data_IF_767024740291
#
_entry.id   IF_767024740291
#
_cell.length_a   1.000
_cell.length_b   1.000
_cell.length_c   1.000
_cell.angle_alpha   90.00
_cell.angle_beta   90.00
_cell.angle_gamma   90.00
#
_symmetry.space_group_name_H-M   'P 1'
#
loop_
_entity.id
_entity.type
_entity.pdbx_description
1 polymer ?
#
# COMPACT_ATOMS: atom_id res chain seq x y z
N UNK A 1 -2.71 -3.85 -4.07
CA UNK A 1 -3.62 -4.76 -3.91
C UNK A 1 -4.93 -4.89 -4.45
N UNK A 2 -5.67 -3.64 -4.25
CA UNK A 2 -6.97 -3.77 -4.91
C UNK A 2 -7.03 -3.98 -6.51
N UNK A 3 -5.94 -3.69 -7.31
CA UNK A 3 -5.80 -4.41 -8.78
C UNK A 3 -6.27 -5.44 -8.55
N UNK A 4 -5.07 -6.20 -7.73
CA UNK A 4 -5.38 -8.24 -7.70
C UNK A 4 -6.44 -8.33 -7.19
N UNK A 5 -7.02 -8.26 -6.05
CA UNK A 5 -8.55 -8.46 -5.09
C UNK A 5 -9.43 -8.24 -6.43
N UNK A 6 -9.40 -6.83 -6.70
CA UNK A 6 -10.31 -7.01 -8.05
C UNK A 6 -10.71 -7.96 -9.02
N UNK A 7 -9.01 -8.26 -9.76
CA UNK A 7 -9.16 -9.47 -10.39
C UNK A 7 -9.36 -11.02 -9.82
N UNK A 8 -8.88 -10.98 -9.07
CA UNK A 8 -9.39 -12.32 -8.42
C UNK A 8 -10.58 -12.29 -7.89
N UNK A 9 -11.75 -11.21 -7.74
CA UNK A 9 -12.76 -11.49 -7.68
C UNK A 9 -13.44 -11.68 -9.00
N UNK A 10 -13.25 -10.76 -10.22
CA UNK A 10 -13.58 -10.61 -11.25
C UNK A 10 -13.43 -12.86 -12.26
N UNK A 11 -12.27 -13.33 -11.53
CA UNK A 11 -11.88 -14.63 -11.68
C UNK A 11 -13.12 -15.40 -11.12
N UNK A 12 -13.52 -15.23 -9.86
CA UNK A 12 -14.71 -15.55 -8.77
C UNK A 12 -14.27 -16.71 -7.46
N UNK A 13 -12.86 -15.64 -7.25
CA UNK A 13 -12.64 -15.86 -6.16
C UNK A 13 -13.29 -15.33 -4.71
N UNK A 14 -13.45 -16.48 -4.16
CA UNK A 14 -13.99 -15.47 -2.87
C UNK A 14 -12.51 -14.45 -2.45
N UNK A 15 -13.85 -13.21 -1.52
CA UNK A 15 -13.10 -11.83 -1.06
C UNK A 15 -12.45 -11.93 -0.22
N UNK A 16 -11.82 -13.24 0.39
CA UNK A 16 -11.00 -13.78 1.32
C UNK A 16 -10.22 -14.29 0.99
N UNK A 17 -10.03 -15.18 -0.12
CA UNK A 17 -9.25 -16.11 -0.67
C UNK A 17 -8.23 -14.69 -1.66
N UNK A 18 -9.21 -13.90 -2.60
CA UNK A 18 -8.32 -12.62 -3.62
C UNK A 18 -7.39 -12.18 -2.36
N UNK A 19 -8.00 -11.77 -1.39
CA UNK A 19 -7.16 -10.68 -0.25
C UNK A 19 -6.11 -11.56 0.27
N UNK A 20 -5.86 -12.78 0.33
CA UNK A 20 -4.87 -13.44 0.89
C UNK A 20 -3.99 -13.49 -0.50
N UNK A 21 -4.32 -14.23 -1.36
CA UNK A 21 -3.88 -14.23 -2.85
C UNK A 21 -2.86 -12.94 -3.26
N UNK A 22 -3.64 -11.90 -3.08
CA UNK A 22 -2.86 -10.62 -3.40
C UNK A 22 -2.06 -10.21 -2.79
N UNK A 23 -2.06 -10.40 -1.30
CA UNK A 23 -0.97 -10.51 -0.38
C UNK A 23 0.11 -11.51 -0.72
N UNK A 24 0.34 -12.39 -0.91
CA UNK A 24 1.08 -13.68 -0.99
C UNK A 24 1.99 -12.57 -2.20
N UNK A 25 1.58 -12.93 -3.17
CA UNK A 25 1.86 -11.78 -4.51
C UNK A 25 2.76 -10.41 -4.46
N UNK A 26 2.08 -10.05 -3.00
CA UNK A 26 2.77 -8.64 -2.65
C UNK A 26 4.29 -9.01 -2.15
N UNK A 27 4.54 -10.27 -1.76
CA UNK A 27 5.45 -10.36 -0.55
C UNK A 27 6.66 -10.16 -1.32
N UNK A 28 6.79 -11.29 -3.16
CA UNK A 28 8.08 -11.07 -3.75
C UNK A 28 7.96 -9.84 -4.83
N UNK A 29 7.38 -9.08 -4.73
CA UNK A 29 6.96 -7.60 -5.45
C UNK A 29 7.24 -6.77 -4.43
N UNK A 30 7.22 -6.60 -3.46
CA UNK A 30 7.63 -5.48 -1.94
C UNK A 30 8.79 -6.07 -1.96
N UNK A 31 8.99 -7.46 -1.78
CA UNK A 31 10.72 -7.84 -1.53
C UNK A 31 11.78 -7.25 -2.42
N UNK A 32 11.57 -7.72 -3.93
CA UNK A 32 12.52 -7.03 -4.83
C UNK A 32 12.57 -5.64 -4.78
N UNK A 33 11.18 -4.51 -4.37
CA UNK A 33 11.44 -3.12 -4.88
C UNK A 33 12.35 -2.71 -3.63
N UNK A 34 12.10 -3.61 -2.41
CA UNK A 34 12.78 -2.51 -0.91
C UNK A 34 14.16 -2.75 -1.10
N UNK A 35 14.70 -4.17 -1.67
CA UNK A 35 16.21 -4.63 -2.36
C UNK A 35 16.44 -3.45 -2.76
N UNK A 36 15.97 -3.13 -4.04
CA UNK A 36 16.74 -2.67 -4.95
C UNK A 36 16.51 -0.90 -4.69
N UNK A 37 15.68 -0.41 -4.15
CA UNK A 37 15.63 0.95 -2.95
C UNK A 37 17.09 0.43 -1.85
N UNK A 38 17.04 -0.27 -1.39
CA UNK A 38 18.10 -0.84 -0.50
C UNK A 38 19.07 -0.19 -1.03
N UNK A 39 19.67 -0.99 -1.93
CA UNK A 39 20.88 -1.05 -3.11
C UNK A 39 21.45 0.85 -3.45
N UNK A 40 19.62 1.08 -3.81
CA UNK A 40 20.48 2.62 -4.42
C UNK A 40 20.74 3.41 -3.11
N UNK A 41 20.19 3.26 -2.17
CA UNK A 41 20.87 4.07 -0.41
C UNK A 41 21.74 3.53 0.00
N UNK A 42 22.44 2.53 -0.23
CA UNK A 42 23.82 1.89 -0.06
C UNK A 42 24.54 2.60 -0.96
N UNK A 43 24.37 2.75 -1.92
CA UNK A 43 25.52 3.65 -3.54
C UNK A 43 25.39 5.05 -2.97
N UNK A 44 23.73 5.17 -3.11
CA UNK A 44 24.05 7.00 -3.22
C UNK A 44 24.08 7.77 -1.37
N UNK A 45 24.41 7.11 -0.68
CA UNK A 45 23.98 7.31 1.08
C UNK A 45 22.08 7.81 0.95
N UNK A 46 22.59 7.75 2.25
CA UNK A 46 21.28 8.84 3.79
C UNK A 46 20.47 9.91 3.34
N UNK A 47 21.48 10.77 2.81
CA UNK A 47 21.12 11.92 2.30
C UNK A 47 21.53 12.63 3.59
N UNK A 48 20.25 14.05 4.13
CA UNK A 48 20.22 14.65 5.10
C UNK A 48 19.24 14.09 5.60
N UNK A 49 18.41 13.25 5.55
CA UNK A 49 17.74 12.14 6.32
C UNK A 49 18.22 11.67 7.96
N UNK A 50 19.01 10.47 7.60
CA UNK A 50 20.49 10.30 8.00
C UNK A 50 19.57 8.69 8.67
N UNK A 51 20.46 8.42 9.67
CA UNK A 51 19.80 6.86 10.00
C UNK A 51 18.42 6.84 10.71
N UNK A 52 18.40 7.52 11.56
CA UNK A 52 17.37 7.68 12.74
C UNK A 52 15.70 7.91 11.97
N UNK A 53 15.61 8.88 11.54
CA UNK A 53 14.12 8.66 10.81
C UNK A 53 14.16 7.37 10.03
N UNK A 54 14.96 6.43 9.53
CA UNK A 54 14.97 5.38 8.55
C UNK A 54 14.25 4.15 9.48
N UNK A 55 15.29 3.80 10.13
CA UNK A 55 14.94 3.28 11.46
C UNK A 55 13.34 3.03 12.20
N UNK A 56 13.02 4.72 12.79
CA UNK A 56 11.89 4.88 12.60
C UNK A 56 10.25 4.48 12.02
N UNK A 57 10.96 4.94 10.64
CA UNK A 57 9.91 4.61 9.61
C UNK A 57 10.11 3.02 9.42
N UNK A 58 11.30 2.07 9.36
CA UNK A 58 11.12 0.51 9.38
C UNK A 58 10.20 0.00 10.78
N UNK A 59 10.65 0.67 11.91
CA UNK A 59 9.87 -0.15 12.90
C UNK A 59 8.21 0.23 12.64
N UNK A 60 7.79 1.60 12.41
CA UNK A 60 6.66 2.19 12.61
C UNK A 60 5.67 0.57 11.38
N UNK A 61 6.79 0.96 9.90
CA UNK A 61 5.72 0.42 8.81
C UNK A 61 5.64 -1.21 9.14
N UNK A 62 6.58 -1.95 9.93
CA UNK A 62 6.25 -3.06 10.58
C UNK A 62 5.37 -3.36 11.35
N UNK A 63 4.81 -2.40 12.35
CA UNK A 63 4.21 -2.75 13.12
C UNK A 63 2.74 -2.55 12.54
N UNK A 64 2.52 -1.07 11.87
CA UNK A 64 1.43 -0.50 11.34
C UNK A 64 0.70 -1.48 9.90
N UNK A 65 2.02 -1.81 9.18
CA UNK A 65 1.57 -2.84 8.34
C UNK A 65 0.67 -4.24 8.85
N UNK A 66 1.63 -5.09 10.00
CA UNK A 66 0.97 -6.20 10.58
C UNK A 66 -0.84 -5.78 10.90
N UNK A 67 -0.49 -4.76 11.87
CA UNK A 67 -1.67 -4.48 12.01
C UNK A 67 -2.60 -4.27 11.00
N UNK A 68 -2.62 -3.53 10.26
CA UNK A 68 -3.21 -3.36 9.01
C UNK A 68 -4.10 -4.74 8.35
N UNK A 69 -2.96 -5.41 8.01
CA UNK A 69 -3.16 -7.00 7.27
C UNK A 69 -4.14 -7.53 8.12
N UNK A 70 -3.99 -8.05 9.42
CA UNK A 70 -4.57 -8.52 10.24
C UNK A 70 -5.77 -7.95 10.61
N UNK A 71 -6.04 -6.55 10.91
CA UNK A 71 -7.47 -5.64 10.38
C UNK A 71 -8.45 -6.11 9.41
N UNK A 72 -7.82 -5.99 8.04
CA UNK A 72 -8.03 -6.28 6.69
C UNK A 72 -8.77 -7.22 6.19
N UNK A 73 -8.13 -8.48 6.54
CA UNK A 73 -8.72 -9.75 6.91
C UNK A 73 -9.59 -10.21 7.64
N UNK A 74 -9.77 -9.91 8.38
CA UNK A 74 -10.91 -10.20 9.46
C UNK A 74 -12.13 -8.87 8.96
N UNK A 75 -12.02 -8.07 8.23
CA UNK A 75 -13.01 -6.84 7.76
C UNK A 75 -13.35 -7.35 6.39
N UNK A 76 -12.75 -8.04 5.86
CA UNK A 76 -13.55 -8.80 4.70
C UNK A 76 -13.77 -9.98 4.96
N UNK A 77 -13.96 -10.93 5.93
CA UNK A 77 -14.95 -12.26 5.72
C UNK A 77 -15.82 -11.31 6.33
N UNK A 78 -16.09 -10.15 7.35
CA UNK A 78 -17.41 -9.56 7.82
C UNK A 78 -18.39 -8.78 7.10
N UNK A 79 -17.60 -7.85 6.11
CA UNK A 79 -18.16 -7.24 5.07
C UNK A 79 -17.85 -6.66 4.38
N UNK A 80 -18.46 -5.90 3.40
CA UNK A 80 -18.03 -5.65 1.67
C UNK A 80 -17.15 -4.40 1.94
N UNK A 81 -16.89 -4.58 0.63
CA UNK A 81 -15.81 -3.39 0.09
C UNK A 81 -15.71 -1.99 -0.15
N UNK A 82 -17.14 -2.09 -0.31
CA UNK A 82 -17.74 -0.65 -0.67
C UNK A 82 -17.40 0.79 0.23
N UNK A 83 -16.73 0.34 1.23
CA UNK A 83 -15.74 1.68 1.83
C UNK A 83 -15.10 2.28 1.60
N UNK A 84 -14.17 0.75 0.99
CA UNK A 84 -12.83 1.19 0.70
C UNK A 84 -13.17 1.67 -0.67
N UNK A 85 -14.09 1.46 -1.75
CA UNK A 85 -14.33 1.87 -3.07
C UNK A 85 -14.32 3.33 -2.99
N UNK A 86 -15.76 4.16 -1.81
CA UNK A 86 -16.10 5.51 -1.75
C UNK A 86 -15.27 5.87 -1.29
N UNK A 87 -13.84 5.82 -0.62
CA UNK A 87 -12.68 6.32 0.13
C UNK A 87 -11.96 6.32 -0.88
N UNK A 88 -11.26 5.61 -1.72
CA UNK A 88 -10.44 5.74 -3.23
C UNK A 88 -11.27 6.49 -3.97
N UNK A 89 -12.66 7.16 -4.44
CA UNK A 89 -13.18 7.88 -5.27
C UNK A 89 -12.99 9.38 -4.72
N UNK A 90 -13.25 9.60 -3.44
CA UNK A 90 -13.42 11.03 -2.92
C UNK A 90 -11.82 11.22 -2.52
N UNK A 91 -10.92 10.42 -2.21
CA UNK A 91 -9.79 10.50 -2.20
C UNK A 91 -8.79 10.91 -3.33
N UNK A 92 -9.16 10.32 -4.40
CA UNK A 92 -8.70 10.63 -5.96
C UNK A 92 -9.34 11.65 -6.46
N UNK A 93 -10.80 11.94 -6.50
CA UNK A 93 -10.82 13.18 -6.77
C UNK A 93 -10.04 14.74 -5.73
N UNK A 94 -10.15 14.33 -4.35
CA UNK A 94 -9.25 15.80 -3.41
C UNK A 94 -8.03 15.66 -4.21
N UNK A 95 -6.89 14.82 -4.48
CA UNK A 95 -5.73 14.81 -5.35
C UNK A 95 -6.27 16.05 -6.44
N UNK A 96 -7.36 15.40 -7.65
CA UNK A 96 -7.16 15.89 -9.08
C UNK A 96 -7.36 17.59 -8.98
N UNK A 97 -8.48 17.67 -7.82
CA UNK A 97 -8.63 19.17 -7.43
C UNK A 97 -7.16 20.06 -6.44
N UNK A 98 -6.42 19.43 -6.11
CA UNK A 98 -5.66 19.49 -5.07
C UNK A 98 -4.28 20.10 -6.21
N UNK A 99 -4.43 19.41 -7.41
CA UNK A 99 -3.24 19.47 -8.96
C UNK A 99 -3.99 20.19 -9.23
N UNK A 100 -5.30 20.56 -9.64
CA UNK A 100 -5.99 22.01 -10.56
C UNK A 100 -5.46 23.02 -9.96
N UNK A 101 -5.79 22.78 -8.44
CA UNK A 101 -5.50 24.01 -7.99
C UNK A 101 -4.15 24.52 -7.62
N UNK A 102 -3.04 23.75 -8.01
CA UNK A 102 -2.04 24.20 -8.08
C UNK A 102 -1.80 24.44 -6.89
N UNK A 103 -2.09 23.34 -5.94
CA UNK A 103 -1.80 23.44 -4.72
C UNK A 103 -0.63 22.19 -4.12
N UNK A 104 -0.96 21.50 -5.17
CA UNK A 104 -0.08 20.19 -5.09
C UNK A 104 0.79 20.64 -6.62
N UNK A 105 2.42 20.88 -6.39
CA UNK A 105 3.00 21.36 -7.66
C UNK A 105 2.60 19.47 -8.81
N UNK A 106 2.42 20.08 -9.93
CA UNK A 106 2.26 18.70 -11.13
C UNK A 106 3.65 18.72 -11.63
N UNK A 107 4.91 17.76 -10.83
CA UNK A 107 6.34 17.40 -11.30
C UNK A 107 6.18 16.68 -12.31
#
# INVERSE_FOLDING_TARGET
>A
SGSTITAGLFMGLERSTAARFSFLLGIPAISLAGLVELAGLLSDGLGDAGLVPLIAGVISSAVFSYLAIAWLIDYLKNRNTWVFVWYRIAFGIAILVAISMNVLPNS
#
